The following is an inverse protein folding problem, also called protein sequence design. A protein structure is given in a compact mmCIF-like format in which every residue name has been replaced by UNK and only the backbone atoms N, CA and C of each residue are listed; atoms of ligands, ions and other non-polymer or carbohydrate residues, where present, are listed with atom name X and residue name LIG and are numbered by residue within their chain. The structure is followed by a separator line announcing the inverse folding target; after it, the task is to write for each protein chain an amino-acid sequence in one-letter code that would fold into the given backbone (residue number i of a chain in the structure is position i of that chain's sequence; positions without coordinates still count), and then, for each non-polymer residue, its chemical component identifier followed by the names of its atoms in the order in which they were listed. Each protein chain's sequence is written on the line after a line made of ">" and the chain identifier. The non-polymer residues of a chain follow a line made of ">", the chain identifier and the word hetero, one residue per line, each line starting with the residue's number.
data_IF_876549148252
#
_entry.id   IF_876549148252
#
_cell.length_a   1.000
_cell.length_b   1.000
_cell.length_c   1.000
_cell.angle_alpha   90.00
_cell.angle_beta   90.00
_cell.angle_gamma   90.00
#
_symmetry.space_group_name_H-M   'P 1'
#
loop_
_entity.id
_entity.type
_entity.pdbx_description
1 polymer ?
#
# COMPACT_ATOMS: atom_id res chain seq x y z
N UNK A 1 1.07 -12.68 -61.04
CA UNK A 1 0.12 -11.89 -60.26
C UNK A 1 -0.33 -12.56 -59.02
N UNK A 2 0.59 -12.41 -58.05
CA UNK A 2 0.65 -11.63 -56.86
C UNK A 2 -0.36 -10.60 -56.88
N UNK A 3 -0.83 -10.76 -54.90
CA UNK A 3 -0.49 -10.92 -53.92
C UNK A 3 -1.85 -11.49 -53.08
N UNK A 4 -1.87 -12.38 -52.42
CA UNK A 4 -2.38 -12.14 -51.28
C UNK A 4 -2.23 -12.27 -50.32
N UNK A 5 -1.99 -10.92 -49.50
CA UNK A 5 -1.24 -10.78 -48.00
C UNK A 5 -1.83 -9.44 -47.55
N UNK A 6 -2.84 -10.01 -46.35
CA UNK A 6 -3.07 -8.86 -45.65
C UNK A 6 -2.81 -9.38 -44.14
N UNK A 7 -1.19 -8.83 -43.97
CA UNK A 7 -0.58 -9.18 -42.47
C UNK A 7 -1.75 -8.23 -41.84
N UNK A 8 -2.45 -9.38 -40.99
CA UNK A 8 -2.73 -8.23 -39.61
C UNK A 8 -1.50 -7.95 -38.93
N UNK A 9 -1.02 -7.00 -38.83
CA UNK A 9 -0.35 -5.89 -38.15
C UNK A 9 -0.24 -6.18 -36.91
N UNK A 10 -0.28 -6.76 -35.41
CA UNK A 10 -0.15 -7.14 -34.55
C UNK A 10 -0.04 -5.45 -33.91
N UNK A 11 -0.45 -4.56 -33.98
CA UNK A 11 -0.14 -3.36 -33.05
C UNK A 11 -0.18 -3.59 -31.71
N UNK A 12 0.85 -3.58 -31.27
CA UNK A 12 1.43 -2.81 -29.91
C UNK A 12 0.80 -2.33 -29.19
N UNK A 13 -0.56 -3.33 -28.37
CA UNK A 13 -1.06 -2.71 -27.05
C UNK A 13 -0.12 -1.89 -26.03
N UNK A 14 0.56 -1.22 -26.54
CA UNK A 14 1.26 0.00 -25.21
C UNK A 14 0.16 0.25 -24.49
N UNK A 15 -0.35 -0.30 -23.26
CA UNK A 15 -1.00 0.32 -22.78
C UNK A 15 -1.28 2.09 -22.34
N UNK A 16 -2.16 2.73 -23.10
CA UNK A 16 -1.80 3.79 -22.89
C UNK A 16 -2.22 4.21 -21.58
N UNK A 17 -0.93 4.52 -20.53
CA UNK A 17 -1.33 4.67 -19.77
C UNK A 17 -1.42 6.34 -19.31
N UNK A 18 -2.88 6.60 -19.71
CA UNK A 18 -3.09 8.06 -19.33
C UNK A 18 -2.81 8.43 -17.55
N UNK A 19 -2.23 9.58 -17.99
CA UNK A 19 -2.24 10.21 -16.52
C UNK A 19 -3.39 10.84 -16.06
N UNK A 20 -4.77 9.64 -15.27
CA UNK A 20 -5.99 9.29 -14.94
C UNK A 20 -6.00 9.10 -13.49
N UNK A 21 -6.24 9.91 -12.65
CA UNK A 21 -6.40 9.07 -11.05
C UNK A 21 -5.07 8.64 -10.23
N UNK A 22 -4.50 9.30 -9.44
CA UNK A 22 -3.45 9.08 -8.44
C UNK A 22 -4.50 7.94 -7.48
N UNK A 23 -4.04 6.87 -6.91
CA UNK A 23 -4.92 5.83 -6.87
C UNK A 23 -4.68 6.05 -5.58
N UNK A 24 -5.44 5.61 -3.97
CA UNK A 24 -5.75 6.21 -2.99
C UNK A 24 -4.36 5.91 -1.77
N UNK A 25 -4.04 5.15 -2.42
CA UNK A 25 -2.33 5.22 -1.35
C UNK A 25 -1.37 6.54 -2.04
N UNK A 26 -1.54 6.45 -2.97
CA UNK A 26 -0.80 7.75 -3.77
C UNK A 26 -1.21 8.90 -3.63
N UNK A 27 -2.67 9.48 -3.18
CA UNK A 27 -3.12 10.62 -2.75
C UNK A 27 -2.58 10.80 -1.05
N UNK A 28 -2.77 9.79 -0.18
CA UNK A 28 -1.95 10.07 0.96
C UNK A 28 0.04 10.18 0.66
N UNK A 29 0.56 10.00 0.19
CA UNK A 29 1.60 9.95 0.08
C UNK A 29 1.85 11.28 -0.27
N UNK A 30 1.15 11.80 -1.39
CA UNK A 30 0.94 13.31 -1.66
C UNK A 30 0.46 14.12 -0.10
N UNK A 31 0.14 13.69 0.73
CA UNK A 31 -0.21 14.62 2.14
C UNK A 31 1.19 14.69 2.60
N UNK A 32 2.19 13.92 2.43
CA UNK A 32 3.79 14.25 2.89
C UNK A 32 4.62 14.40 1.98
N UNK A 33 4.33 14.56 1.17
CA UNK A 33 5.52 15.00 -0.19
C UNK A 33 6.58 15.97 0.27
N UNK A 34 6.35 17.30 0.53
CA UNK A 34 6.89 18.46 0.93
C UNK A 34 8.57 17.86 2.15
N UNK A 35 7.71 16.38 2.90
CA UNK A 35 8.85 16.03 4.16
C UNK A 35 9.41 14.81 4.22
N UNK A 36 9.16 14.14 2.66
CA UNK A 36 9.43 12.59 2.56
C UNK A 36 10.67 13.02 1.74
N UNK A 37 11.81 12.44 1.57
CA UNK A 37 12.55 12.04 0.14
C UNK A 37 11.31 11.18 -0.30
N UNK A 38 11.66 11.52 -2.12
CA UNK A 38 11.17 10.30 -2.68
C UNK A 38 11.57 9.17 -2.68
N UNK A 39 10.23 7.93 -3.10
CA UNK A 39 11.40 6.29 -2.68
C UNK A 39 12.05 6.51 -4.49
N UNK A 40 13.12 5.54 -4.00
CA UNK A 40 14.49 5.59 -5.24
C UNK A 40 13.74 4.70 -5.95
N UNK A 41 13.15 3.18 -5.35
CA UNK A 41 12.47 1.76 -6.08
C UNK A 41 11.22 1.38 -5.42
N UNK A 42 10.76 0.87 -6.85
CA UNK A 42 9.27 0.37 -7.13
C UNK A 42 8.80 -0.46 -6.02
N UNK A 43 9.92 -1.30 -5.45
CA UNK A 43 9.39 -1.97 -4.41
C UNK A 43 9.56 -1.38 -3.26
N UNK A 44 10.35 -0.29 -2.82
CA UNK A 44 9.83 0.21 -1.54
C UNK A 44 8.44 1.38 -1.35
N UNK A 45 8.36 1.75 -3.07
CA UNK A 45 7.04 2.07 -3.10
C UNK A 45 5.67 1.06 -2.77
N UNK A 46 5.59 0.14 -3.30
CA UNK A 46 4.61 -0.93 -3.11
C UNK A 46 4.71 -1.39 -1.67
N UNK A 47 5.95 -1.57 -1.08
CA UNK A 47 5.68 -1.66 0.39
C UNK A 47 5.55 -0.62 1.34
N UNK A 48 5.69 0.46 1.17
CA UNK A 48 5.13 2.05 1.91
C UNK A 48 2.96 1.95 1.70
N UNK A 49 2.76 1.66 0.25
CA UNK A 49 1.73 1.81 -0.16
C UNK A 49 0.74 0.79 0.48
N UNK A 50 1.12 -0.68 0.71
CA UNK A 50 0.57 -1.70 1.43
C UNK A 50 0.60 -1.37 2.69
N UNK A 51 1.53 -0.91 3.21
CA UNK A 51 1.21 -0.85 5.17
C UNK A 51 0.34 0.50 4.87
N UNK A 52 0.41 1.38 3.78
CA UNK A 52 -0.95 2.10 4.42
C UNK A 52 -2.10 1.86 3.82
N UNK A 53 -2.81 0.93 2.87
CA UNK A 53 -3.49 0.22 2.65
C UNK A 53 -4.05 -0.39 3.79
N UNK A 54 -2.97 -1.59 4.74
CA UNK A 54 -3.05 -1.82 6.36
C UNK A 54 -3.37 -1.26 7.07
N UNK A 55 -2.95 -0.07 7.66
CA UNK A 55 -3.37 1.16 8.40
C UNK A 55 -4.64 1.37 8.50
N UNK A 56 -4.93 1.80 7.27
CA UNK A 56 -6.64 2.61 7.15
C UNK A 56 -7.63 1.43 6.95
N UNK A 57 -7.43 -0.08 6.43
CA UNK A 57 -8.50 -1.36 6.92
C UNK A 57 -8.48 -1.50 8.35
N UNK A 58 -7.57 -1.22 9.56
CA UNK A 58 -7.61 -1.32 10.85
C UNK A 58 -9.32 -0.70 11.35
N UNK A 59 -9.54 -1.47 11.59
CA UNK A 59 -11.29 -1.42 12.38
C UNK A 59 -10.79 -0.55 13.93
N UNK A 60 -10.56 0.64 13.84
CA UNK A 60 -10.22 1.65 15.36
C UNK A 60 -10.88 1.79 15.88
N UNK A 61 -12.27 0.94 16.02
CA UNK A 61 -13.49 1.35 16.68
C UNK A 61 -13.65 -0.20 17.68
N UNK A 62 -13.66 -1.28 16.91
CA UNK A 62 -13.72 -2.45 17.33
C UNK A 62 -12.76 -3.27 17.53
N UNK A 63 -11.68 -3.24 16.91
CA UNK A 63 -10.46 -3.88 17.29
C UNK A 63 -9.22 -4.11 18.01
N UNK A 64 -8.85 -5.37 18.71
CA UNK A 64 -8.27 -4.79 19.56
C UNK A 64 -6.74 -4.17 19.68
N UNK A 65 -6.91 -3.42 18.77
CA UNK A 65 -6.23 -2.50 18.06
C UNK A 65 -6.46 -1.76 18.73
N UNK A 66 -7.33 -0.89 19.01
CA UNK A 66 -7.84 0.43 19.01
C UNK A 66 -7.28 0.52 20.84
N UNK A 67 -7.23 -0.35 21.81
CA UNK A 67 -6.63 -0.33 23.03
C UNK A 67 -5.42 -0.74 23.36
N UNK A 68 -4.58 -0.32 21.78
CA UNK A 68 -3.19 -0.35 21.83
C UNK A 68 -2.48 0.95 21.18
N UNK A 69 -3.85 1.87 21.00
CA UNK A 69 -2.84 2.99 20.01
C UNK A 69 -1.87 3.48 20.72
N UNK A 70 -1.38 3.60 21.66
CA UNK A 70 -0.51 3.96 22.62
C UNK A 70 0.64 3.51 22.14
N UNK A 71 0.96 2.50 21.67
CA UNK A 71 1.84 1.57 21.19
C UNK A 71 1.80 1.07 20.18
N UNK A 72 0.65 1.31 19.09
CA UNK A 72 0.78 1.16 17.70
C UNK A 72 1.79 1.12 17.17
N UNK A 73 2.18 2.46 16.84
CA UNK A 73 3.63 2.74 15.54
C UNK A 73 4.83 1.86 16.23
N UNK A 74 5.12 1.67 17.61
CA UNK A 74 6.12 1.28 18.08
C UNK A 74 6.82 0.42 18.15
N UNK A 75 5.43 -0.75 18.94
CA UNK A 75 5.37 -2.28 18.84
C UNK A 75 4.47 -3.03 18.15
N UNK A 76 2.95 -2.71 18.27
CA UNK A 76 2.30 -3.43 17.51
C UNK A 76 2.36 -3.55 15.94
N UNK A 77 2.29 -2.74 15.42
CA UNK A 77 2.45 -2.79 13.84
C UNK A 77 4.20 -3.28 13.41
N UNK A 78 4.73 -2.81 14.08
CA UNK A 78 6.54 -3.31 13.93
C UNK A 78 6.62 -4.99 13.41
N UNK A 79 5.81 -5.09 15.17
CA UNK A 79 5.75 -7.12 15.16
C UNK A 79 4.84 -8.11 14.80
N UNK A 80 3.21 -7.33 14.51
CA UNK A 80 2.84 -8.10 13.25
C UNK A 80 2.90 -7.85 11.99
N UNK A 81 3.59 -7.14 11.27
CA UNK A 81 4.52 -7.13 10.17
C UNK A 81 5.36 -8.05 10.02
N UNK A 82 6.27 -7.93 10.45
CA UNK A 82 7.69 -8.59 10.91
C UNK A 82 7.53 -10.05 10.88
N UNK A 83 6.41 -10.25 11.81
CA UNK A 83 5.40 -12.02 12.02
C UNK A 83 5.34 -12.15 10.32
N UNK A 84 4.45 -11.65 10.56
CA UNK A 84 3.62 -11.66 8.47
C UNK A 84 4.58 -12.09 7.53
N UNK A 85 6.31 -11.38 7.53
CA UNK A 85 6.68 -10.70 6.23
C UNK A 85 7.53 -12.24 6.75
N UNK A 86 7.87 -13.07 8.04
CA UNK A 86 8.66 -13.86 7.99
C UNK A 86 7.92 -15.62 7.78
N UNK A 87 6.63 -15.29 7.68
CA UNK A 87 5.81 -16.61 7.87
C UNK A 87 5.23 -16.33 6.04
N UNK A 88 5.33 -15.61 5.41
CA UNK A 88 4.30 -15.48 4.27
C UNK A 88 5.44 -15.73 2.83
N UNK A 89 4.78 -16.16 2.01
CA UNK A 89 5.57 -16.79 0.34
C UNK A 89 4.82 -16.41 -0.78
N UNK A 90 4.08 -14.67 -0.39
CA UNK A 90 3.31 -13.84 -1.57
C UNK A 90 3.19 -13.26 -0.61
N UNK A 91 2.70 -11.95 -1.37
CA UNK A 91 1.57 -10.46 -0.98
C UNK A 91 0.58 -10.64 -0.80
N UNK A 92 -0.15 -11.73 -1.40
CA UNK A 92 -1.55 -12.19 -0.66
C UNK A 92 -1.40 -12.87 0.63
N UNK A 93 -0.95 -13.76 0.80
CA UNK A 93 -0.60 -14.37 2.14
C UNK A 93 -0.03 -13.43 3.02
N UNK A 94 1.21 -12.66 2.83
CA UNK A 94 1.67 -11.42 4.36
C UNK A 94 0.31 -10.63 4.12
N UNK A 95 -0.19 -10.24 3.08
CA UNK A 95 -1.83 -9.16 3.25
C UNK A 95 -3.09 -9.76 4.21
N UNK A 96 -2.84 -11.17 3.95
CA UNK A 96 -4.05 -12.10 4.67
C UNK A 96 -3.28 -12.20 6.34
N UNK A 97 -2.06 -12.97 6.79
CA UNK A 97 -2.19 -12.95 7.37
C UNK A 97 -1.66 -11.58 8.46
N UNK A 98 -0.98 -10.24 8.16
CA UNK A 98 -0.92 -9.06 8.54
C UNK A 98 -2.73 -8.33 9.05
N UNK A 99 -3.38 -8.45 8.00
CA UNK A 99 -4.61 -7.83 8.54
C UNK A 99 -5.37 -8.57 9.22
N UNK A 100 -5.61 -10.05 8.86
CA UNK A 100 -6.24 -10.92 10.80
C UNK A 100 -5.01 -10.44 11.58
N UNK A 101 -3.68 -10.95 11.74
CA UNK A 101 -2.75 -10.02 13.40
C UNK A 101 -3.60 -8.62 13.70
N UNK A 102 -3.74 -7.66 12.86
CA UNK A 102 -4.42 -6.40 13.19
C UNK A 102 -5.59 -6.10 13.10
N UNK A 103 -6.61 -7.17 12.85
CA UNK A 103 -8.10 -6.93 12.91
C UNK A 103 -8.39 -5.97 11.76
N UNK A 104 -7.81 -6.38 10.96
CA UNK A 104 -7.84 -5.00 9.25
C UNK A 104 -9.26 -5.91 8.90
N UNK A 105 -10.09 -4.98 7.66
CA UNK A 105 -11.00 -5.65 6.84
C UNK A 105 -10.86 -5.68 5.58
N UNK A 106 -10.79 -6.01 4.76
CA UNK A 106 -10.79 -5.83 3.31
C UNK A 106 -11.75 -4.37 3.07
N UNK A 107 -11.00 -3.54 2.68
CA UNK A 107 -11.56 -2.18 2.20
C UNK A 107 -13.27 -2.31 1.53
N UNK A 108 -13.95 -1.69 1.80
CA UNK A 108 -15.23 -1.29 1.15
C UNK A 108 -15.17 -0.50 0.32
N UNK A 109 -14.14 0.40 -0.05
CA UNK A 109 -14.28 1.59 -1.00
C UNK A 109 -13.34 0.90 -2.23
N UNK A 110 -14.40 0.72 -3.80
CA UNK A 110 -13.89 0.23 -4.93
C UNK A 110 -12.88 0.40 -5.38
N UNK A 111 -11.96 2.03 -5.15
CA UNK A 111 -10.89 2.06 -5.44
C UNK A 111 -9.63 1.73 -4.80
N UNK A 112 -10.16 1.72 -3.03
CA UNK A 112 -8.97 0.99 -2.25
C UNK A 112 -8.67 -0.47 -2.79
N UNK A 113 -9.47 -1.28 -3.15
CA UNK A 113 -9.82 -2.65 -3.54
C UNK A 113 -8.81 -2.54 -4.92
N UNK A 114 -9.45 -2.02 -5.66
CA UNK A 114 -8.57 -2.34 -7.18
C UNK A 114 -7.32 -2.12 -6.90
N UNK A 115 -6.74 -1.15 -6.03
CA UNK A 115 -5.66 -0.58 -5.90
C UNK A 115 -4.67 -2.01 -5.15
N UNK A 116 -5.48 -1.91 -3.87
CA UNK A 116 -5.05 -3.54 -3.30
C UNK A 116 -4.70 -4.54 -3.65
N UNK A 117 -5.57 -4.83 -5.00
CA UNK A 117 -5.57 -6.09 -5.97
C UNK A 117 -4.23 -5.89 -6.70
N UNK A 118 -3.93 -4.58 -7.19
CA UNK A 118 -2.67 -4.68 -8.16
C UNK A 118 -1.76 -4.60 -7.32
N UNK A 119 -1.63 -3.90 -5.76
CA UNK A 119 -0.40 -3.77 -5.08
C UNK A 119 0.13 -5.47 -4.68
N UNK A 120 -1.00 -6.18 -5.23
CA UNK A 120 -0.92 -7.78 -4.45
C UNK A 120 0.00 -8.31 -5.77
N UNK A 121 -0.26 -7.89 -6.57
CA UNK A 121 0.02 -9.07 -7.84
C UNK A 121 1.54 -8.39 -8.01
N UNK A 122 2.45 -7.87 -7.52
CA UNK A 122 3.71 -7.16 -7.59
C UNK A 122 4.65 -8.55 -7.52
N UNK A 123 5.71 -8.28 -7.61
CA UNK A 123 6.82 -9.33 -7.03
C UNK A 123 6.81 -9.18 -5.74
N UNK A 124 6.49 -10.20 -5.39
CA UNK A 124 6.59 -10.52 -3.71
C UNK A 124 7.73 -10.66 -3.34
N UNK A 125 8.98 -11.31 -4.01
CA UNK A 125 10.47 -11.67 -3.33
C UNK A 125 11.18 -10.06 -2.52
N UNK A 126 10.74 -9.41 -3.72
CA UNK A 126 11.17 -7.57 -3.45
C UNK A 126 10.86 -7.35 -2.69
N UNK A 127 9.79 -7.42 -2.84
CA UNK A 127 8.46 -6.02 -1.80
C UNK A 127 9.04 -6.80 -0.62
N UNK A 128 9.17 -8.42 0.03
CA UNK A 128 9.07 -9.34 1.47
C UNK A 128 11.02 -8.73 2.07
N UNK A 129 11.30 -8.67 0.92
CA UNK A 129 12.90 -8.12 1.67
C UNK A 129 12.87 -6.76 1.64
N UNK A 130 11.75 -5.63 1.15
CA UNK A 130 12.00 -4.40 2.10
C UNK A 130 11.48 -4.48 3.77
N UNK A 131 10.58 -5.28 3.97
CA UNK A 131 9.89 -5.50 5.23
C UNK A 131 10.86 -6.44 6.10
N UNK A 132 12.07 -7.06 5.59
CA UNK A 132 12.92 -7.45 6.19
C UNK A 132 13.78 -6.77 6.48
N UNK A 133 14.59 -5.94 5.57
CA UNK A 133 16.03 -5.03 5.65
C UNK A 133 15.13 -3.84 6.43
N UNK A 134 14.13 -2.90 5.98
CA UNK A 134 13.63 -1.58 5.88
C UNK A 134 12.61 -1.65 6.68
N UNK A 135 11.81 -2.32 7.78
CA UNK A 135 10.75 -2.06 7.89
C UNK A 135 10.59 -0.91 9.15
N UNK A 136 11.68 -0.96 9.70
CA UNK A 136 11.16 0.31 10.64
C UNK A 136 11.06 2.07 9.89
N UNK A 137 12.38 2.34 8.95
CA UNK A 137 12.00 2.87 8.00
C UNK A 137 10.67 3.34 7.14
N UNK A 138 10.10 2.14 6.70
CA UNK A 138 8.85 2.26 6.27
C UNK A 138 7.86 2.58 7.22
N UNK A 139 7.54 2.05 8.48
CA UNK A 139 6.92 2.49 9.14
C UNK A 139 7.21 3.99 9.83
N UNK A 140 7.91 4.31 9.63
CA UNK A 140 8.50 5.71 10.08
C UNK A 140 7.62 6.87 8.87
N UNK A 141 7.63 6.36 7.81
CA UNK A 141 7.29 7.03 6.77
C UNK A 141 5.62 6.56 6.60
N UNK A 142 4.93 5.83 7.40
CA UNK A 142 3.81 5.38 6.93
C UNK A 142 3.09 6.09 7.76
N UNK A 143 3.50 6.50 8.89
CA UNK A 143 3.36 7.06 10.19
C UNK A 143 3.14 8.45 9.95
N UNK A 144 4.28 9.75 9.46
CA UNK A 144 4.39 10.72 8.88
C UNK A 144 3.21 10.71 8.21
N UNK A 145 2.83 10.04 6.93
CA UNK A 145 2.12 9.84 6.27
C UNK A 145 0.53 10.28 6.77
N UNK A 146 0.49 8.89 7.62
CA UNK A 146 -0.91 8.75 8.10
C UNK A 146 -1.25 10.43 9.05
N UNK A 147 -0.48 11.06 9.54
CA UNK A 147 -0.22 12.10 10.21
C UNK A 147 -0.49 13.50 9.27
N UNK A 148 -0.22 13.53 8.19
CA UNK A 148 -0.12 14.24 7.23
C UNK A 148 -1.93 14.44 6.90
N UNK A 149 -2.61 12.69 6.34
CA UNK A 149 -3.46 13.16 5.81
C UNK A 149 -5.02 13.54 7.09
N UNK A 150 -4.54 12.90 8.41
CA UNK A 150 -5.37 13.20 9.68
C UNK A 150 -5.32 14.88 9.14
N UNK A 151 -4.26 15.64 9.63
CA UNK A 151 -4.48 16.87 9.50
C UNK A 151 -4.85 17.64 8.43
N UNK A 152 -4.89 17.06 6.94
CA UNK A 152 -5.60 17.04 6.13
C UNK A 152 -7.09 17.21 6.56
N UNK A 153 -7.61 16.07 6.87
CA UNK A 153 -9.16 15.91 7.17
C UNK A 153 -9.80 16.43 8.08
N UNK A 154 -8.87 17.16 9.04
CA UNK A 154 -9.16 17.91 10.15
C UNK A 154 -9.46 19.45 9.94
N UNK A 155 -8.57 19.83 8.90
CA UNK A 155 -8.59 21.01 8.04
C UNK A 155 -10.25 21.15 7.77
N UNK A 156 -10.02 19.98 6.54
CA UNK A 156 -11.63 20.18 5.90
C UNK A 156 -12.77 20.76 6.56
N UNK A 157 -12.30 19.83 7.97
CA UNK A 157 -14.40 19.42 8.61
C UNK A 157 -14.43 20.57 9.10
N UNK A 158 -13.00 21.61 9.40
CA UNK A 158 -13.38 22.78 10.78
C UNK A 158 -13.28 24.07 9.88
N UNK A 159 -13.03 24.06 8.29
CA UNK A 159 -14.10 25.24 7.29
C UNK A 159 -15.29 24.73 6.62
#
# INVERSE_FOLDING_TARGET
>A
MVSRSEVATAGTYAPIMTAETMGPSQLWQAAAKKNLRPLTTDQDDVAERLLLHLHYAIDWKTSWVADRIATYWTEVLPSRVRRATYQADSLESWWSIAARALGAHTPGDPDRRLELANLLAEDSELVLAVFHDKLLARIMRVQIIADAVGMRRNRTRSA
#
